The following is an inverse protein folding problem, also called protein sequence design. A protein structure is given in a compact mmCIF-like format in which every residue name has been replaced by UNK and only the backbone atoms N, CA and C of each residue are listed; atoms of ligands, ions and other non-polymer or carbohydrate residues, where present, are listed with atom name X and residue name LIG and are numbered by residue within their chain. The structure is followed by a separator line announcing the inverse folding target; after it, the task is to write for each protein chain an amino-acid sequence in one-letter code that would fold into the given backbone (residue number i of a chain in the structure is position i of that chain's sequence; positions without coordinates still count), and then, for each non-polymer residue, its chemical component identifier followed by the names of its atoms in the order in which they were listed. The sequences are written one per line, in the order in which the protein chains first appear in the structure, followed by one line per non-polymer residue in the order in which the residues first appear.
data_IF_847093288869
#
_entry.id   IF_847093288869
#
_cell.length_a   1.000
_cell.length_b   1.000
_cell.length_c   1.000
_cell.angle_alpha   90.00
_cell.angle_beta   90.00
_cell.angle_gamma   90.00
#
_symmetry.space_group_name_H-M   'P 1'
#
loop_
_entity.id
_entity.type
_entity.pdbx_description
1 polymer ?
#
# COMPACT_ATOMS: atom_id res chain seq x y z
N UNK A 1 31.29 -13.76 -41.55
CA UNK A 1 30.23 -12.54 -41.08
C UNK A 1 30.84 -12.56 -39.35
N UNK A 2 30.69 -11.37 -39.17
CA UNK A 2 31.09 -10.61 -38.47
C UNK A 2 30.64 -10.84 -36.90
N UNK A 3 31.34 -11.24 -36.27
CA UNK A 3 31.03 -11.63 -34.38
C UNK A 3 30.22 -10.14 -33.99
N UNK A 4 30.80 -9.21 -34.61
CA UNK A 4 30.41 -7.31 -33.86
C UNK A 4 28.64 -7.91 -34.59
N UNK A 5 28.57 -7.99 -35.43
CA UNK A 5 27.28 -7.77 -35.79
C UNK A 5 26.16 -8.76 -35.14
N UNK A 6 26.57 -9.92 -35.14
CA UNK A 6 25.59 -11.14 -34.47
C UNK A 6 25.62 -10.92 -32.70
N UNK A 7 26.29 -9.98 -32.04
CA UNK A 7 26.20 -9.49 -30.67
C UNK A 7 25.57 -8.90 -30.73
N UNK A 8 26.02 -7.94 -31.40
CA UNK A 8 24.82 -6.29 -31.65
C UNK A 8 23.20 -6.83 -31.95
N UNK A 9 23.00 -7.40 -32.51
CA UNK A 9 21.59 -8.30 -33.34
C UNK A 9 20.97 -9.00 -31.73
N UNK A 10 21.91 -9.62 -31.14
CA UNK A 10 21.23 -10.39 -29.61
C UNK A 10 21.32 -9.70 -28.88
N UNK A 11 21.56 -8.15 -28.55
CA UNK A 11 21.69 -7.33 -27.36
C UNK A 11 20.26 -6.62 -28.16
N UNK A 12 20.34 -6.04 -29.35
CA UNK A 12 19.01 -5.41 -29.37
C UNK A 12 18.09 -6.37 -29.04
N UNK A 13 17.77 -7.35 -30.18
CA UNK A 13 16.70 -8.70 -29.45
C UNK A 13 16.40 -8.62 -28.13
N UNK A 14 17.23 -8.93 -27.15
CA UNK A 14 16.83 -9.06 -25.82
C UNK A 14 16.03 -7.92 -25.29
N UNK A 15 16.59 -6.36 -25.15
CA UNK A 15 16.24 -5.45 -24.96
C UNK A 15 14.70 -5.31 -26.08
N UNK A 16 14.15 -5.92 -27.10
CA UNK A 16 13.18 -5.78 -27.81
C UNK A 16 12.40 -6.81 -27.40
N UNK A 17 12.44 -7.69 -26.81
CA UNK A 17 11.65 -8.81 -26.55
C UNK A 17 11.20 -8.41 -24.93
N UNK A 18 12.16 -7.81 -23.79
CA UNK A 18 11.95 -7.17 -22.91
C UNK A 18 10.86 -6.03 -22.53
N UNK A 19 10.82 -5.52 -23.99
CA UNK A 19 10.35 -4.06 -24.00
C UNK A 19 8.86 -4.47 -24.44
N UNK A 20 8.76 -6.15 -26.08
CA UNK A 20 7.40 -6.33 -25.91
C UNK A 20 6.85 -7.05 -24.81
N UNK A 21 7.81 -7.58 -23.93
CA UNK A 21 7.27 -8.31 -22.78
C UNK A 21 6.28 -7.55 -21.67
N UNK A 22 7.47 -6.30 -21.68
CA UNK A 22 6.50 -4.94 -20.76
C UNK A 22 5.59 -4.30 -21.16
N UNK A 23 5.31 -4.33 -22.93
CA UNK A 23 4.25 -3.64 -23.23
C UNK A 23 2.78 -4.74 -23.05
N UNK A 24 3.10 -6.07 -23.64
CA UNK A 24 2.45 -7.18 -23.08
C UNK A 24 1.91 -6.88 -21.56
N UNK A 25 2.64 -7.13 -20.27
CA UNK A 25 2.29 -6.70 -19.19
C UNK A 25 1.33 -5.55 -19.01
N UNK A 26 1.58 -4.52 -19.47
CA UNK A 26 1.09 -3.41 -19.30
C UNK A 26 -0.07 -3.50 -19.32
N UNK A 27 -0.78 -4.08 -20.97
CA UNK A 27 -2.39 -4.15 -20.77
C UNK A 27 -3.40 -4.10 -19.65
N UNK A 28 -3.27 -5.01 -18.96
CA UNK A 28 -4.08 -5.09 -17.45
C UNK A 28 -3.66 -5.58 -16.98
N UNK A 29 -2.39 -5.31 -15.99
CA UNK A 29 -1.58 -5.92 -14.73
C UNK A 29 -2.62 -5.40 -13.84
N UNK A 30 -2.96 -6.58 -12.96
CA UNK A 30 -3.68 -6.49 -11.25
C UNK A 30 -2.77 -7.72 -10.37
N UNK A 31 -2.51 -6.87 -9.21
CA UNK A 31 -1.87 -7.52 -8.32
C UNK A 31 -2.08 -7.33 -6.89
N UNK A 32 -2.36 -8.43 -6.38
CA UNK A 32 -2.54 -8.84 -4.84
C UNK A 32 -2.02 -8.68 -4.21
N UNK A 33 -1.60 -8.25 -2.89
CA UNK A 33 -0.50 -8.29 -1.76
C UNK A 33 -1.40 -8.36 -0.68
N UNK A 34 -0.92 -9.25 0.32
CA UNK A 34 -1.53 -9.17 1.46
C UNK A 34 -0.36 -9.10 2.45
N UNK A 35 -0.94 -7.67 3.15
CA UNK A 35 0.06 -7.14 4.02
C UNK A 35 -0.10 -7.57 5.56
N UNK A 36 -1.18 -8.40 5.85
CA UNK A 36 -1.55 -8.86 6.88
C UNK A 36 -2.28 -10.09 6.91
N UNK A 37 -1.52 -11.20 7.34
CA UNK A 37 -2.49 -12.33 7.60
C UNK A 37 -2.16 -13.16 8.95
N UNK A 38 -3.06 -13.50 9.30
CA UNK A 38 -2.96 -14.20 10.74
C UNK A 38 -4.27 -14.04 11.50
N UNK A 39 -3.94 -15.01 12.45
CA UNK A 39 -4.99 -14.93 14.32
C UNK A 39 -3.51 -14.55 14.88
N UNK A 40 -4.01 -13.60 15.80
CA UNK A 40 -3.25 -12.70 16.45
C UNK A 40 -4.43 -12.44 18.19
N UNK A 41 -3.62 -12.39 19.34
CA UNK A 41 -3.89 -11.83 20.50
C UNK A 41 -4.37 -10.29 20.28
N UNK A 42 -5.56 -9.89 20.83
CA UNK A 42 -5.67 -8.79 21.46
C UNK A 42 -5.09 -7.30 21.08
N UNK A 43 -3.96 -7.70 22.13
CA UNK A 43 -3.06 -7.28 21.77
C UNK A 43 -1.96 -6.97 20.39
N UNK A 44 -1.41 -7.88 20.34
CA UNK A 44 -0.72 -7.95 18.64
C UNK A 44 -1.65 -7.65 18.10
N UNK A 45 -2.91 -8.07 17.58
CA UNK A 45 -3.61 -6.65 16.77
C UNK A 45 -3.98 -5.38 17.07
N UNK A 46 -3.85 -5.10 17.89
CA UNK A 46 -3.90 -3.80 18.47
C UNK A 46 -2.44 -2.86 18.09
N UNK A 47 -1.67 -3.48 18.51
CA UNK A 47 0.15 -2.73 17.90
C UNK A 47 -0.03 -2.86 16.44
N UNK A 48 -0.37 -4.12 15.50
CA UNK A 48 -0.15 -4.53 13.99
C UNK A 48 -0.90 -3.13 13.66
N UNK A 49 -2.40 -3.10 13.93
CA UNK A 49 -3.28 -2.16 13.07
C UNK A 49 -3.06 -0.63 13.78
N UNK A 50 -2.36 -0.47 14.84
CA UNK A 50 -2.12 1.07 15.49
C UNK A 50 -0.57 1.33 14.37
N UNK A 51 -0.03 0.84 14.26
CA UNK A 51 1.55 1.05 13.53
C UNK A 51 0.69 1.48 11.76
N UNK A 52 0.06 0.76 11.38
CA UNK A 52 -0.47 0.84 9.68
C UNK A 52 -1.40 1.88 9.57
N UNK A 53 -2.57 2.43 10.91
CA UNK A 53 -2.92 3.71 11.00
C UNK A 53 -1.99 5.00 10.92
N UNK A 54 -1.52 4.72 12.25
CA UNK A 54 -0.38 5.54 12.63
C UNK A 54 0.29 6.11 11.38
N UNK A 55 1.11 5.03 10.62
CA UNK A 55 2.02 5.40 9.29
C UNK A 55 1.23 6.32 8.24
N UNK A 56 -0.19 5.70 7.71
CA UNK A 56 -1.19 6.41 6.97
C UNK A 56 -1.20 7.82 7.36
N UNK A 57 -1.89 7.82 8.33
CA UNK A 57 -2.51 9.16 9.44
C UNK A 57 -1.07 10.08 9.21
N UNK A 58 0.66 9.44 9.39
CA UNK A 58 1.33 10.83 9.30
C UNK A 58 1.66 11.04 7.67
N UNK A 59 1.41 10.07 6.93
CA UNK A 59 1.78 10.25 6.25
C UNK A 59 1.00 11.66 5.28
N UNK A 60 -0.49 11.26 5.42
CA UNK A 60 -1.71 12.58 4.82
C UNK A 60 -1.06 14.04 5.62
N UNK A 61 -0.69 13.97 7.14
CA UNK A 61 -0.37 15.09 7.56
C UNK A 61 0.69 15.61 7.03
N UNK A 62 2.19 15.17 6.82
CA UNK A 62 3.00 15.39 6.06
C UNK A 62 2.81 15.83 4.93
N UNK A 63 1.87 15.35 4.53
CA UNK A 63 1.78 15.56 3.09
C UNK A 63 0.76 17.13 3.01
N UNK A 64 -0.36 17.23 3.82
CA UNK A 64 -0.95 18.54 4.31
C UNK A 64 -0.14 19.72 4.75
N UNK A 65 0.71 19.38 5.56
CA UNK A 65 1.60 20.61 6.25
C UNK A 65 3.00 20.86 4.78
N UNK A 66 3.08 20.06 3.96
CA UNK A 66 3.48 20.18 2.96
C UNK A 66 3.02 21.44 1.71
N UNK A 67 1.69 20.83 2.01
CA UNK A 67 0.80 21.78 1.09
C UNK A 67 1.10 23.46 1.41
N UNK A 68 0.86 23.41 2.92
CA UNK A 68 0.59 24.64 3.43
C UNK A 68 1.43 25.29 3.50
N UNK A 69 2.65 24.91 3.46
CA UNK A 69 4.22 25.75 3.53
C UNK A 69 4.46 26.18 2.05
N UNK A 70 4.25 25.84 0.91
CA UNK A 70 4.53 25.75 -0.51
C UNK A 70 3.34 26.62 -0.86
N UNK A 71 2.15 26.71 -0.61
CA UNK A 71 1.12 27.20 -1.60
C UNK A 71 0.11 27.88 -0.54
N UNK A 72 0.42 27.62 0.77
CA UNK A 72 -0.64 29.21 1.49
C UNK A 72 -1.66 27.92 2.24
N UNK A 73 -1.75 27.15 1.15
CA UNK A 73 -3.13 26.22 1.54
C UNK A 73 -3.77 24.79 1.91
N UNK A 74 -4.08 24.64 2.80
CA UNK A 74 -4.20 23.12 3.73
C UNK A 74 -4.84 22.02 2.47
N UNK A 75 -4.33 21.02 2.06
CA UNK A 75 -4.37 19.97 1.37
C UNK A 75 -5.97 19.26 1.56
N UNK A 76 -6.88 19.48 1.57
CA UNK A 76 -8.15 18.89 2.09
C UNK A 76 -8.67 17.72 1.99
N UNK A 77 -8.18 17.05 0.60
CA UNK A 77 -8.20 15.70 0.30
C UNK A 77 -7.73 15.00 1.26
N UNK A 78 -6.10 15.54 2.09
CA UNK A 78 -5.23 14.96 3.00
C UNK A 78 -6.20 15.20 3.93
N UNK A 79 -6.67 16.02 4.73
CA UNK A 79 -7.71 16.10 5.91
C UNK A 79 -8.39 15.34 5.72
N UNK A 80 -9.99 15.24 5.14
CA UNK A 80 -10.73 14.26 5.13
C UNK A 80 -10.08 12.68 4.92
N UNK A 81 -9.29 12.42 4.62
CA UNK A 81 -8.37 11.24 4.70
C UNK A 81 -8.07 11.16 6.01
N UNK A 82 -7.31 12.19 6.74
CA UNK A 82 -7.02 11.79 7.94
C UNK A 82 -8.06 11.68 9.09
N UNK A 83 -9.15 12.54 8.77
CA UNK A 83 -10.40 12.02 9.65
C UNK A 83 -10.87 10.51 9.50
N UNK A 84 -10.88 10.16 8.23
CA UNK A 84 -11.65 8.74 7.90
C UNK A 84 -11.00 7.58 8.54
N UNK A 85 -9.55 7.55 8.61
CA UNK A 85 -8.28 6.89 9.14
C UNK A 85 -8.81 7.10 10.97
N UNK A 86 -9.04 8.01 11.17
CA UNK A 86 -8.75 8.35 12.57
C UNK A 86 -10.01 7.72 13.10
N UNK A 87 -11.58 7.49 12.39
CA UNK A 87 -12.28 7.11 12.20
C UNK A 87 -12.66 5.37 12.61
N UNK A 88 -11.64 5.00 11.44
CA UNK A 88 -11.59 3.64 11.29
C UNK A 88 -10.79 2.97 12.36
N UNK A 89 -9.81 3.52 12.29
CA UNK A 89 -8.54 3.21 13.62
C UNK A 89 -9.65 3.04 15.10
N UNK A 90 -10.39 3.85 15.54
CA UNK A 90 -11.21 3.72 16.44
C UNK A 90 -12.51 2.72 16.95
N UNK A 91 -13.25 2.63 15.56
CA UNK A 91 -13.77 1.27 15.41
C UNK A 91 -12.91 0.02 15.52
N UNK A 92 -11.92 0.02 14.57
CA UNK A 92 -10.86 -1.22 14.61
C UNK A 92 -10.68 -1.54 16.65
N UNK A 93 -10.09 -0.15 17.31
CA UNK A 93 -10.40 -0.94 19.28
C UNK A 93 -11.26 -1.23 19.82
N UNK A 94 -12.59 -0.53 19.51
CA UNK A 94 -13.82 -1.16 20.01
C UNK A 94 -13.97 -2.85 19.81
N UNK A 95 -13.62 -3.09 18.41
CA UNK A 95 -13.89 -4.43 18.00
C UNK A 95 -12.35 -5.47 18.86
N UNK A 96 -11.47 -4.79 19.27
CA UNK A 96 -10.30 -5.46 20.05
C UNK A 96 -10.68 -5.36 21.48
N UNK A 97 -10.79 -4.59 21.91
CA UNK A 97 -11.82 -4.53 23.02
C UNK A 97 -12.44 -5.29 23.57
N UNK A 98 -13.82 -5.41 22.71
CA UNK A 98 -14.65 -6.97 22.42
C UNK A 98 -14.29 -8.06 22.54
N UNK A 99 -13.45 -8.08 21.65
CA UNK A 99 -12.34 -9.58 21.34
C UNK A 99 -11.80 -9.75 23.22
N UNK A 100 -11.19 -8.86 23.36
CA UNK A 100 -10.11 -9.13 24.50
C UNK A 100 -11.38 -9.29 25.80
N UNK A 101 -12.67 -8.41 25.68
CA UNK A 101 -13.62 -8.74 27.00
C UNK A 101 -13.85 -10.51 26.90
N UNK A 102 -14.22 -10.58 25.54
CA UNK A 102 -14.60 -12.10 25.58
C UNK A 102 -13.88 -13.00 25.31
N UNK A 103 -12.30 -12.68 25.65
CA UNK A 103 -11.05 -13.87 25.63
C UNK A 103 -10.85 -14.63 24.08
N UNK A 104 -11.19 -13.84 23.05
CA UNK A 104 -11.54 -14.52 21.57
C UNK A 104 -9.99 -13.61 20.91
N UNK A 105 -9.26 -14.77 20.35
CA UNK A 105 -8.41 -14.45 19.38
C UNK A 105 -8.45 -13.50 18.38
N UNK A 106 -8.10 -12.88 17.63
CA UNK A 106 -8.43 -11.74 16.50
C UNK A 106 -7.92 -12.14 15.09
N UNK A 107 -8.73 -13.03 14.09
CA UNK A 107 -8.06 -12.50 12.84
C UNK A 107 -8.29 -11.55 12.20
N UNK A 108 -6.89 -11.13 11.39
CA UNK A 108 -6.66 -10.11 10.45
C UNK A 108 -5.91 -10.58 9.40
N UNK A 109 -6.55 -9.80 8.41
CA UNK A 109 -6.46 -9.89 6.86
C UNK A 109 -6.75 -8.54 6.62
N UNK A 110 -5.10 -8.21 5.38
CA UNK A 110 -5.32 -6.57 4.57
C UNK A 110 -4.49 -7.16 3.17
N UNK A 111 -5.01 -6.95 1.99
CA UNK A 111 -4.66 -6.93 1.43
C UNK A 111 -4.77 -5.51 0.63
N UNK A 112 -3.75 -5.38 -0.67
CA UNK A 112 -3.99 -3.80 -1.47
C UNK A 112 -3.95 -4.52 -2.58
N UNK A 113 -4.95 -4.19 -3.45
CA UNK A 113 -4.79 -4.48 -4.95
C UNK A 113 -4.29 -3.20 -6.02
N UNK A 114 -3.26 -3.43 -6.47
CA UNK A 114 -2.95 -2.65 -7.64
C UNK A 114 -3.21 -2.98 -8.79
N UNK A 115 -3.75 -2.01 -9.23
CA UNK A 115 -4.41 -1.83 -10.76
C UNK A 115 -4.04 -0.70 -11.94
N UNK A 116 -3.07 -0.86 -12.98
CA UNK A 116 -2.74 -0.15 -13.65
C UNK A 116 -4.16 0.34 -14.67
N UNK A 117 -4.43 1.61 -14.72
CA UNK A 117 -5.39 2.36 -14.93
C UNK A 117 -4.65 3.13 -16.17
#
# INVERSE_FOLDING_TARGET
MDYFFQFWLRKNKNDMKTKIQLKELSKESREVFSLVKGEYDPGEASEILNALFTRKINFHESKCFSSEIRFGEKDTYSEIRIKELKHAQAKAGELIDLARASGKAIRLNSEIFLELI
#
